data_IF_735790743076
#
_entry.id   IF_735790743076
#
_cell.length_a   1.000
_cell.length_b   1.000
_cell.length_c   1.000
_cell.angle_alpha   90.00
_cell.angle_beta   90.00
_cell.angle_gamma   90.00
#
_symmetry.space_group_name_H-M   'P 1'
#
loop_
_entity.id
_entity.type
_entity.pdbx_description
1 polymer ?
#
# COMPACT_ATOMS: atom_id res chain seq x y z
N UNK A 1 12.16 9.30 -18.42
CA UNK A 1 10.93 9.12 -19.12
C UNK A 1 11.33 8.29 -20.51
N UNK A 2 10.26 7.23 -20.30
CA UNK A 2 10.50 5.98 -21.29
C UNK A 2 8.94 6.16 -22.32
N UNK A 3 9.07 6.74 -23.97
CA UNK A 3 8.18 6.81 -24.72
C UNK A 3 7.82 5.26 -25.30
N UNK A 4 6.79 4.60 -25.09
CA UNK A 4 6.56 3.33 -25.76
C UNK A 4 5.45 3.73 -26.75
N UNK A 5 5.89 3.82 -28.25
CA UNK A 5 4.82 4.10 -29.35
C UNK A 5 4.33 2.31 -29.79
N UNK A 6 3.01 2.69 -29.55
CA UNK A 6 1.88 1.38 -30.15
C UNK A 6 1.71 1.90 -31.57
N UNK A 7 1.61 1.04 -32.41
CA UNK A 7 1.45 1.09 -33.62
C UNK A 7 0.60 1.19 -34.56
N UNK A 8 -0.94 1.55 -34.15
CA UNK A 8 -2.22 1.61 -34.45
C UNK A 8 -2.83 3.02 -33.75
N UNK A 9 -2.27 3.51 -33.06
CA UNK A 9 -3.03 4.72 -32.99
C UNK A 9 -1.49 6.35 -32.90
N UNK A 10 -1.47 7.35 -33.30
CA UNK A 10 -0.63 8.46 -32.94
C UNK A 10 -1.00 9.33 -32.00
N UNK A 11 -2.05 8.75 -31.22
CA UNK A 11 -1.95 9.69 -29.65
C UNK A 11 -1.33 8.89 -28.61
N UNK A 12 -0.19 9.68 -28.17
CA UNK A 12 -0.02 9.07 -26.46
C UNK A 12 -0.90 8.67 -25.95
N UNK A 13 -1.10 7.54 -25.26
CA UNK A 13 -1.67 7.19 -24.47
C UNK A 13 -0.76 7.03 -23.05
N UNK A 14 -1.34 8.20 -22.45
CA UNK A 14 -1.13 8.52 -20.94
C UNK A 14 -1.85 6.94 -20.07
N UNK A 15 -0.82 6.17 -19.88
CA UNK A 15 -1.13 4.92 -19.22
C UNK A 15 -0.76 6.33 -17.92
N UNK A 16 -2.05 6.08 -16.97
CA UNK A 16 -1.56 6.82 -15.76
C UNK A 16 -1.19 5.57 -15.02
N UNK A 17 -0.28 6.33 -14.35
CA UNK A 17 0.28 5.29 -13.42
C UNK A 17 -0.82 5.28 -12.05
N UNK A 18 -1.47 3.91 -11.71
CA UNK A 18 -2.10 3.81 -10.50
C UNK A 18 -1.19 4.32 -9.36
N UNK A 19 -1.79 5.47 -8.57
CA UNK A 19 -1.86 6.20 -7.16
C UNK A 19 -0.97 5.09 -6.32
N UNK A 20 0.17 5.21 -5.82
CA UNK A 20 0.95 4.27 -4.58
C UNK A 20 -0.22 4.42 -3.28
N UNK A 21 -0.19 3.14 -2.62
CA UNK A 21 -0.59 3.09 -1.32
C UNK A 21 -0.25 4.33 -0.61
N UNK A 22 1.27 4.56 -0.39
CA UNK A 22 1.17 5.65 0.60
C UNK A 22 0.67 7.35 -0.30
N UNK A 23 0.89 7.05 -1.69
CA UNK A 23 0.28 7.96 -1.69
C UNK A 23 -0.74 8.93 -2.08
N UNK A 24 -1.64 7.57 -1.79
CA UNK A 24 -3.23 7.62 -1.52
C UNK A 24 -3.36 7.74 -0.01
N UNK A 25 -2.46 7.44 0.61
CA UNK A 25 -2.97 7.73 1.93
C UNK A 25 -2.38 8.67 2.56
N UNK A 26 -1.62 9.69 1.82
CA UNK A 26 -1.42 11.03 2.31
C UNK A 26 -2.51 11.81 1.67
N UNK A 27 -3.16 11.83 0.48
CA UNK A 27 -4.12 12.50 -0.42
C UNK A 27 -5.31 12.41 0.40
N UNK A 28 -6.05 11.40 0.91
CA UNK A 28 -7.20 10.99 1.40
C UNK A 28 -7.00 11.38 2.97
N UNK A 29 -5.72 11.31 3.95
CA UNK A 29 -5.56 11.90 4.73
C UNK A 29 -5.78 13.72 4.95
N UNK A 30 -4.72 14.50 3.66
CA UNK A 30 -4.98 15.86 3.44
C UNK A 30 -6.55 15.94 3.30
N UNK A 31 -7.12 15.35 2.12
CA UNK A 31 -8.89 15.78 1.64
C UNK A 31 -9.66 15.44 3.09
N UNK A 32 -9.12 14.85 3.99
CA UNK A 32 -9.72 14.76 5.38
C UNK A 32 -9.37 15.75 6.44
N UNK A 33 -8.24 16.36 6.34
CA UNK A 33 -8.29 17.29 7.06
C UNK A 33 -8.37 18.93 6.39
N UNK A 34 -8.80 19.02 5.56
CA UNK A 34 -9.27 19.92 4.54
C UNK A 34 -11.17 19.66 4.94
N UNK A 35 -11.65 18.88 4.73
CA UNK A 35 -13.44 18.71 4.95
C UNK A 35 -13.11 18.80 6.73
N UNK A 36 -12.58 18.24 7.41
CA UNK A 36 -13.50 18.45 8.62
C UNK A 36 -12.69 19.69 9.96
N UNK A 37 -11.65 19.69 9.43
CA UNK A 37 -10.53 21.19 10.50
C UNK A 37 -11.00 20.64 11.94
N UNK A 38 -10.99 19.47 12.25
CA UNK A 38 -10.81 18.55 13.31
C UNK A 38 -9.51 17.65 13.27
N UNK A 39 -8.51 18.27 14.06
CA UNK A 39 -7.00 17.68 13.76
C UNK A 39 -7.35 16.40 15.09
N UNK A 40 -8.45 15.56 15.79
CA UNK A 40 -8.15 14.67 16.35
C UNK A 40 -8.82 13.99 15.81
N UNK A 41 -10.41 13.93 14.93
CA UNK A 41 -10.74 13.15 14.05
C UNK A 41 -9.50 12.39 12.61
N UNK A 42 -8.89 13.32 12.06
CA UNK A 42 -7.92 13.20 11.18
C UNK A 42 -6.80 12.26 11.84
N UNK A 43 -6.28 12.46 12.98
CA UNK A 43 -5.54 11.63 13.49
C UNK A 43 -5.79 9.95 13.69
N UNK A 44 -7.43 10.19 14.03
CA UNK A 44 -7.79 8.61 14.26
C UNK A 44 -8.06 8.00 12.51
N UNK A 45 -8.34 9.25 11.56
CA UNK A 45 -8.51 8.19 10.01
C UNK A 45 -7.58 8.03 9.96
N UNK A 46 -6.00 8.53 10.26
CA UNK A 46 -4.91 8.40 10.14
C UNK A 46 -4.44 6.65 10.51
N UNK A 47 -5.31 6.67 11.42
CA UNK A 47 -4.49 5.24 12.46
C UNK A 47 -5.12 4.19 11.72
N UNK A 48 -6.59 4.83 11.55
CA UNK A 48 -7.68 3.62 10.57
C UNK A 48 -6.68 3.62 9.43
N UNK A 49 -6.52 4.20 8.57
CA UNK A 49 -5.67 3.97 7.26
C UNK A 49 -4.68 2.72 7.73
N UNK A 50 -3.44 3.05 8.62
CA UNK A 50 -2.55 2.70 9.05
C UNK A 50 -2.81 1.43 8.84
N UNK A 51 -3.77 1.38 10.14
CA UNK A 51 -4.61 -0.20 10.45
C UNK A 51 -5.26 -1.03 9.16
N UNK A 52 -5.65 -0.50 8.44
CA UNK A 52 -5.75 -1.15 6.83
C UNK A 52 -4.55 -1.77 5.92
N UNK A 53 -3.62 -0.61 6.02
CA UNK A 53 -2.36 -1.22 5.33
C UNK A 53 -1.49 -2.39 6.10
N UNK A 54 -1.39 -2.36 7.49
CA UNK A 54 -0.54 -3.66 8.36
C UNK A 54 -1.99 -4.56 8.24
N UNK A 55 -3.07 -4.89 7.83
CA UNK A 55 -4.19 -5.92 7.80
C UNK A 55 -3.70 -6.41 6.32
N UNK A 56 -4.02 -5.90 5.21
CA UNK A 56 -3.30 -6.06 3.92
C UNK A 56 -2.16 -6.77 3.88
N UNK A 57 -1.19 -5.96 4.77
CA UNK A 57 0.51 -6.62 5.11
C UNK A 57 0.38 -8.33 5.90
N UNK A 58 -0.68 -8.13 6.83
CA UNK A 58 -1.01 -9.65 7.13
C UNK A 58 -1.73 -10.48 6.26
N UNK A 59 -2.53 -10.32 5.70
CA UNK A 59 -3.18 -10.92 4.34
C UNK A 59 -2.80 -11.62 3.64
N UNK A 60 -1.32 -10.83 3.15
CA UNK A 60 -0.10 -11.03 1.73
C UNK A 60 0.12 -12.16 3.15
N UNK A 61 1.08 -12.05 4.06
CA UNK A 61 1.90 -13.21 5.02
C UNK A 61 1.45 -14.26 4.70
N UNK A 62 0.08 -14.34 5.28
CA UNK A 62 -1.07 -15.57 5.59
C UNK A 62 -1.55 -16.32 4.21
N UNK A 63 -1.83 -15.98 3.32
CA UNK A 63 -1.91 -16.12 1.68
C UNK A 63 -0.37 -16.92 1.22
N UNK A 64 0.53 -16.16 1.70
CA UNK A 64 1.87 -16.85 1.38
C UNK A 64 2.32 -17.93 2.36
N UNK A 65 2.02 -18.04 2.87
CA UNK A 65 2.48 -19.31 4.12
C UNK A 65 1.55 -20.27 4.03
N UNK A 66 0.13 -20.32 3.15
CA UNK A 66 -0.76 -21.50 2.93
C UNK A 66 -0.55 -22.10 1.29
N UNK A 67 0.24 -20.79 0.72
CA UNK A 67 0.26 -21.63 -1.33
C UNK A 67 1.90 -21.07 -1.43
N UNK A 68 2.65 -22.23 -0.92
CA UNK A 68 3.57 -22.26 -1.54
C UNK A 68 4.51 -21.98 -3.07
N UNK A 69 3.72 -21.90 -3.73
CA UNK A 69 4.02 -20.95 -5.07
C UNK A 69 2.89 -20.39 -5.08
N UNK A 70 2.24 -19.29 -4.95
CA UNK A 70 1.37 -18.09 -5.03
C UNK A 70 2.27 -17.04 -5.59
N UNK A 71 1.74 -16.73 -7.41
CA UNK A 71 2.42 -15.35 -7.94
C UNK A 71 2.18 -14.20 -7.51
N UNK A 72 3.24 -13.11 -7.81
CA UNK A 72 2.78 -11.94 -7.25
C UNK A 72 1.47 -11.15 -7.69
N UNK A 73 1.57 -11.65 -8.85
CA UNK A 73 0.45 -11.02 -9.86
C UNK A 73 -1.43 -11.54 -8.88
N UNK A 74 -1.11 -12.64 -8.94
CA UNK A 74 -2.11 -13.38 -7.89
C UNK A 74 -2.08 -12.81 -6.34
N UNK A 75 -1.55 -12.60 -5.87
CA UNK A 75 -1.18 -11.87 -4.65
C UNK A 75 -1.90 -10.52 -4.73
N UNK A 76 -1.33 -9.96 -5.46
CA UNK A 76 -1.40 -8.12 -5.70
C UNK A 76 -3.00 -8.55 -5.86
N UNK A 77 -3.61 -9.05 -6.95
CA UNK A 77 -5.35 -9.81 -7.23
C UNK A 77 -5.83 -9.70 -5.87
N UNK A 78 -5.82 -10.63 -5.11
CA UNK A 78 -5.96 -10.77 -3.58
C UNK A 78 -5.91 -10.15 -2.21
N UNK A 79 -5.21 -9.34 -2.59
CA UNK A 79 -4.89 -7.66 -1.40
C UNK A 79 -5.44 -6.79 -1.92
N UNK A 80 -5.94 -6.59 -3.51
CA UNK A 80 -6.35 -5.44 -4.24
C UNK A 80 -5.38 -4.06 -4.19
N UNK A 81 -4.34 -4.85 -4.89
CA UNK A 81 -3.25 -3.70 -5.02
C UNK A 81 -2.89 -3.86 -6.85
N UNK A 82 -2.31 -2.96 -7.41
CA UNK A 82 -2.14 -2.73 -8.47
C UNK A 82 -1.04 -2.34 -9.05
N UNK A 83 0.02 -2.25 -7.85
CA UNK A 83 1.30 -1.69 -8.17
C UNK A 83 2.36 -3.18 -7.59
N UNK A 84 3.35 -3.41 -8.31
CA UNK A 84 4.56 -4.04 -7.60
C UNK A 84 5.18 -3.23 -6.26
N UNK A 85 5.72 -1.75 -6.90
CA UNK A 85 5.94 -0.57 -5.21
C UNK A 85 4.96 -0.87 -4.19
N UNK A 86 3.94 -1.09 -4.53
CA UNK A 86 3.09 -1.53 -3.35
C UNK A 86 3.03 -2.92 -2.44
N UNK A 87 3.14 -3.77 -3.64
CA UNK A 87 3.52 -5.01 -2.66
C UNK A 87 4.70 -4.94 -1.75
N UNK A 88 5.83 -4.70 -2.50
CA UNK A 88 7.38 -4.48 -2.29
C UNK A 88 7.15 -3.43 -0.75
N UNK A 89 5.84 -2.57 -0.83
CA UNK A 89 5.90 -1.86 0.46
C UNK A 89 4.98 -2.48 1.52
N UNK A 90 4.91 -3.35 0.89
CA UNK A 90 3.60 -4.17 1.81
C UNK A 90 4.45 -5.52 3.09
N UNK A 91 5.06 -5.72 1.98
CA UNK A 91 6.65 -6.63 2.80
C UNK A 91 7.60 -6.06 2.97
N UNK A 92 8.06 -4.94 3.02
CA UNK A 92 8.64 -4.02 3.74
C UNK A 92 7.88 -3.55 5.49
N UNK A 93 6.63 -3.39 5.38
CA UNK A 93 6.02 -3.43 6.33
C UNK A 93 5.64 -4.52 7.33
N UNK A 94 5.79 -5.88 7.03
CA UNK A 94 5.76 -7.10 7.90
C UNK A 94 6.98 -7.35 8.16
N UNK A 95 8.85 -6.99 7.31
CA UNK A 95 9.57 -7.21 7.64
C UNK A 95 10.12 -6.33 9.13
N UNK A 96 8.82 -5.19 9.41
CA UNK A 96 9.77 -4.15 9.90
C UNK A 96 8.82 -4.34 11.41
N UNK A 97 8.00 -5.20 11.70
CA UNK A 97 7.08 -5.89 12.83
C UNK A 97 7.65 -7.04 13.25
N UNK A 98 9.19 -7.75 12.57
CA UNK A 98 9.55 -9.05 12.65
C UNK A 98 10.73 -8.52 13.70
N UNK A 99 10.88 -7.42 13.42
CA UNK A 99 12.54 -6.83 13.71
C UNK A 99 11.63 -7.31 15.87
N UNK A 100 12.46 -7.97 16.69
CA UNK A 100 12.27 -8.40 17.74
C UNK A 100 12.18 -7.49 19.03
N UNK A 101 11.37 -7.53 19.43
CA UNK A 101 11.01 -6.35 20.66
C UNK A 101 12.11 -5.95 21.89
N UNK A 102 13.67 -6.21 21.52
CA UNK A 102 14.68 -6.08 22.30
C UNK A 102 14.95 -4.10 22.45
N UNK A 103 13.68 -3.56 22.25
CA UNK A 103 13.52 -1.61 22.74
C UNK A 103 12.44 -2.12 23.55
N UNK A 104 11.74 -2.97 24.22
CA UNK A 104 11.09 -2.68 25.74
C UNK A 104 11.67 -2.53 27.44
N UNK A 105 12.67 -2.01 27.90
CA UNK A 105 13.12 -2.27 29.08
C UNK A 105 11.90 -1.99 29.77
N UNK A 106 11.02 -3.07 30.52
CA UNK A 106 10.08 -2.70 31.37
C UNK A 106 10.72 -1.27 32.61
N UNK A 107 9.48 -0.53 32.38
CA UNK A 107 9.45 0.55 33.31
C UNK A 107 7.62 0.27 34.31
#
# INVERSE_FOLDING_TARGET
EVKVYSSESSKPVLVEKPIGLVDSLVQSVLNMADLFQNSEFVLLYLEDKLQELYTKSETMNQVKSQSKEISDEKLMQLIDINDADDLDFLRQIQSAITIPSMFYPNH
#
